data_IF_056252457483
#
_entry.id   IF_056252457483
#
_cell.length_a   1.000
_cell.length_b   1.000
_cell.length_c   1.000
_cell.angle_alpha   90.00
_cell.angle_beta   90.00
_cell.angle_gamma   90.00
#
_symmetry.space_group_name_H-M   'P 1'
#
loop_
_entity.id
_entity.type
_entity.pdbx_description
1 polymer ?
#
# COMPACT_ATOMS: atom_id res chain seq x y z
N UNK A 1 -11.34 -6.60 33.55
CA UNK A 1 -12.14 -7.09 32.03
C UNK A 1 -10.87 -6.28 31.38
N UNK A 2 -9.70 -6.49 30.51
CA UNK A 2 -8.69 -5.87 30.19
C UNK A 2 -8.91 -6.22 28.75
N UNK A 3 -9.45 -5.21 28.17
CA UNK A 3 -9.76 -5.22 26.80
C UNK A 3 -8.22 -4.43 25.86
N UNK A 4 -7.61 -3.81 26.42
CA UNK A 4 -6.62 -2.82 25.96
C UNK A 4 -5.12 -3.52 25.40
N UNK A 5 -4.89 -4.84 25.13
CA UNK A 5 -3.54 -4.91 24.89
C UNK A 5 -3.23 -5.91 23.64
N UNK A 6 -4.39 -6.17 23.00
CA UNK A 6 -4.40 -6.36 21.19
C UNK A 6 -4.49 -5.52 20.29
N UNK A 7 -4.13 -4.02 21.03
CA UNK A 7 -4.39 -2.98 19.59
C UNK A 7 -3.27 -2.47 19.27
N UNK A 8 -1.86 -3.21 19.97
CA UNK A 8 -0.23 -2.55 19.68
C UNK A 8 -0.15 -3.01 18.67
N UNK A 9 -0.36 -4.51 18.26
CA UNK A 9 -0.18 -5.26 17.23
C UNK A 9 -0.25 -5.53 15.81
N UNK A 10 -1.81 -4.94 15.63
CA UNK A 10 -2.32 -5.32 14.53
C UNK A 10 -2.01 -3.52 13.59
N UNK A 11 -1.73 -4.10 12.21
CA UNK A 11 -2.08 -3.09 11.16
C UNK A 11 -2.82 -3.21 10.48
N UNK A 12 -3.27 -1.90 10.46
CA UNK A 12 -4.74 -1.35 10.19
C UNK A 12 -4.31 -0.30 9.04
N UNK A 13 -5.74 -0.37 7.95
CA UNK A 13 -5.72 0.46 7.08
C UNK A 13 -6.25 1.52 7.29
N UNK A 14 -6.47 2.55 6.96
CA UNK A 14 -7.50 3.97 7.36
C UNK A 14 -7.62 4.81 5.67
N UNK A 15 -8.44 5.01 5.75
CA UNK A 15 -8.85 6.20 4.52
C UNK A 15 -9.24 7.41 4.96
N UNK A 16 -8.91 8.66 4.31
CA UNK A 16 -9.46 9.74 4.39
C UNK A 16 -9.45 10.48 3.24
N UNK A 17 -11.06 10.94 2.78
CA UNK A 17 -10.94 12.15 1.58
C UNK A 17 -10.17 13.18 1.79
N UNK A 18 -10.00 13.31 0.48
CA UNK A 18 -8.77 15.06 0.07
C UNK A 18 -9.28 15.49 -1.37
N UNK A 19 -9.02 16.91 -1.46
CA UNK A 19 -8.95 17.23 -2.34
C UNK A 19 -8.98 16.57 -4.08
N UNK A 20 -7.69 15.76 -3.52
CA UNK A 20 -6.84 15.32 -4.93
C UNK A 20 -7.95 13.78 -4.63
N UNK A 21 -8.21 13.11 -4.14
CA UNK A 21 -9.08 11.57 -4.24
C UNK A 21 -9.02 10.95 -2.68
N UNK A 22 -8.75 9.85 -2.68
CA UNK A 22 -8.52 9.29 -1.58
C UNK A 22 -7.19 8.84 -1.11
N UNK A 23 -6.93 9.17 0.16
CA UNK A 23 -6.13 8.63 0.42
C UNK A 23 -5.46 7.55 1.33
N UNK A 24 -5.26 6.32 1.05
CA UNK A 24 -4.87 5.10 2.29
C UNK A 24 -3.50 5.48 3.18
N UNK A 25 -3.40 4.91 4.03
CA UNK A 25 -2.41 4.60 4.59
C UNK A 25 -2.73 3.61 5.58
N UNK A 26 -1.55 3.04 6.02
CA UNK A 26 -1.11 2.08 7.21
C UNK A 26 -0.97 2.74 8.41
N UNK A 27 -1.11 2.10 9.60
CA UNK A 27 -1.39 2.42 11.29
C UNK A 27 -1.10 1.05 11.67
N UNK A 28 0.52 1.08 12.21
CA UNK A 28 1.04 0.20 13.14
C UNK A 28 2.24 -0.83 12.58
N UNK A 29 2.72 -0.25 11.80
CA UNK A 29 4.04 -0.42 11.02
C UNK A 29 5.24 -0.19 11.68
N UNK A 30 5.14 1.35 12.40
CA UNK A 30 6.31 1.75 13.05
C UNK A 30 6.54 1.48 14.40
N UNK A 31 5.54 0.73 14.45
CA UNK A 31 5.65 0.29 16.42
C UNK A 31 6.65 -1.52 16.17
N UNK A 32 6.26 -1.71 14.53
CA UNK A 32 7.41 -2.83 13.81
C UNK A 32 8.81 -2.31 13.75
N UNK A 33 9.32 -1.10 13.88
CA UNK A 33 10.30 -0.69 13.19
C UNK A 33 10.51 -0.34 11.81
N UNK A 34 9.12 -0.31 11.28
CA UNK A 34 8.91 -0.49 9.47
C UNK A 34 8.11 1.01 9.34
N UNK A 35 8.67 1.42 7.92
CA UNK A 35 7.51 2.66 7.83
C UNK A 35 5.75 2.41 7.56
N UNK A 36 5.41 3.73 8.25
CA UNK A 36 4.08 3.59 7.67
C UNK A 36 3.92 3.94 5.64
N UNK A 37 3.34 2.76 5.07
CA UNK A 37 2.54 3.04 3.71
C UNK A 37 1.53 3.92 3.73
N UNK A 38 1.89 4.32 2.23
CA UNK A 38 0.54 5.09 1.94
C UNK A 38 0.37 5.33 -0.04
N UNK A 39 -0.70 5.50 -0.07
CA UNK A 39 -1.38 6.21 -1.68
C UNK A 39 -2.17 7.28 -1.55
N UNK A 40 -2.35 8.61 -2.30
CA UNK A 40 -2.70 9.58 -2.83
C UNK A 40 -3.36 10.02 -3.83
N UNK A 41 -4.33 10.78 -3.93
CA UNK A 41 -4.83 10.94 -5.38
C UNK A 41 -5.98 9.60 -5.73
N UNK A 42 -6.02 9.04 -4.97
CA UNK A 42 -6.62 7.87 -5.62
C UNK A 42 -8.03 8.15 -5.67
N UNK A 43 -8.05 7.51 -7.07
CA UNK A 43 -9.73 7.70 -7.20
C UNK A 43 -11.18 6.36 -6.33
N UNK A 44 -11.78 7.19 -5.85
CA UNK A 44 -12.83 6.54 -4.75
C UNK A 44 -12.87 5.26 -5.11
N UNK A 45 -13.63 4.61 -6.49
CA UNK A 45 -13.63 3.16 -6.37
C UNK A 45 -12.87 2.10 -6.37
N UNK A 46 -11.53 2.50 -6.51
CA UNK A 46 -10.22 1.56 -6.51
C UNK A 46 -9.93 1.54 -4.75
N UNK A 47 -10.35 2.46 -3.74
CA UNK A 47 -10.21 2.34 -2.95
C UNK A 47 -10.39 0.86 -1.76
N UNK A 48 -11.39 -0.11 -2.15
CA UNK A 48 -11.07 -1.35 -1.34
C UNK A 48 -10.27 -1.96 -2.08
N UNK A 49 -9.92 -2.17 -2.99
CA UNK A 49 -9.00 -2.96 -4.04
C UNK A 49 -7.17 -2.45 -3.30
N UNK A 50 -6.99 -0.84 -3.02
CA UNK A 50 -6.04 -0.44 -3.00
C UNK A 50 -5.78 -0.74 -1.05
N UNK A 51 -6.76 -0.60 -0.78
CA UNK A 51 -6.07 -1.50 0.99
C UNK A 51 -5.90 -2.76 0.97
N UNK A 52 -6.70 -4.02 0.14
CA UNK A 52 -5.93 -5.17 -0.28
C UNK A 52 -3.80 -4.83 -0.90
N UNK A 53 -4.22 -4.18 -1.67
CA UNK A 53 -2.79 -3.72 -2.27
C UNK A 53 -2.17 -3.23 -1.30
N UNK A 54 -2.33 -2.56 -0.10
CA UNK A 54 -1.44 -1.95 0.47
C UNK A 54 -1.15 -2.83 1.77
N UNK A 55 -2.11 -3.63 2.23
CA UNK A 55 -1.76 -5.09 3.07
C UNK A 55 -1.39 -5.94 2.32
N UNK A 56 -0.97 -6.28 1.61
CA UNK A 56 -0.01 -7.15 0.49
C UNK A 56 1.42 -6.38 0.58
N UNK A 57 1.34 -5.02 0.43
CA UNK A 57 2.37 -4.24 0.47
C UNK A 57 3.49 -4.25 1.65
N UNK A 58 2.49 -4.66 3.06
CA UNK A 58 2.60 -3.98 4.47
C UNK A 58 3.50 -5.77 4.39
N UNK A 59 2.68 -6.90 4.20
CA UNK A 59 3.29 -7.92 4.50
C UNK A 59 4.52 -8.28 3.69
N UNK A 60 4.56 -7.91 2.29
CA UNK A 60 6.05 -7.91 1.82
C UNK A 60 7.58 -7.34 2.45
N UNK A 61 7.29 -6.04 2.83
CA UNK A 61 7.81 -5.63 3.39
C UNK A 61 8.15 -5.40 4.78
N UNK A 62 7.61 -6.24 4.96
CA UNK A 62 7.63 -7.24 6.83
C UNK A 62 8.55 -7.59 6.33
N UNK A 63 8.66 -8.94 5.73
CA UNK A 63 9.07 -9.76 5.02
C UNK A 63 10.39 -9.91 4.73
N UNK A 64 10.94 -8.49 4.15
CA UNK A 64 12.31 -8.11 3.37
C UNK A 64 13.49 -7.44 4.51
N UNK A 65 13.09 -7.41 5.77
CA UNK A 65 14.02 -7.21 6.92
C UNK A 65 14.58 -6.11 6.82
N UNK A 66 15.05 -5.31 7.61
CA UNK A 66 16.01 -4.50 8.46
C UNK A 66 15.95 -2.98 7.06
N UNK A 67 16.38 -3.57 6.02
CA UNK A 67 16.70 -2.84 4.89
C UNK A 67 15.55 -2.85 3.72
N UNK A 68 14.67 -1.75 3.85
CA UNK A 68 13.27 -1.56 2.73
C UNK A 68 13.76 -1.22 1.44
N UNK A 69 13.22 -2.63 0.61
CA UNK A 69 13.73 -2.40 -0.95
C UNK A 69 13.36 -1.33 -1.26
N UNK A 70 13.91 -0.21 -2.38
CA UNK A 70 13.47 0.70 -3.18
C UNK A 70 12.49 0.01 -4.15
N UNK A 71 11.80 -1.58 -4.29
CA UNK A 71 11.44 -2.06 -5.34
C UNK A 71 11.01 -3.40 -4.99
N UNK A 72 9.90 -3.31 -4.79
CA UNK A 72 9.37 -4.56 -4.03
C UNK A 72 8.22 -5.38 -5.08
N UNK A 73 8.56 -6.48 -4.71
CA UNK A 73 7.99 -7.62 -5.58
C UNK A 73 6.86 -8.23 -4.77
N UNK A 74 5.33 -8.31 -5.50
CA UNK A 74 4.38 -8.53 -4.81
C UNK A 74 3.93 -9.72 -5.69
N UNK A 75 3.86 -10.14 -6.95
CA UNK A 75 3.98 -10.96 -7.01
C UNK A 75 5.02 -11.59 -8.72
N UNK A 76 4.98 -12.69 -9.19
CA UNK A 76 5.86 -12.32 -10.77
C UNK A 76 5.09 -12.07 -11.11
N UNK A 77 6.39 -11.18 -11.43
CA UNK A 77 6.34 -10.18 -12.51
C UNK A 77 5.37 -9.09 -12.18
N UNK A 78 5.28 -8.59 -11.25
CA UNK A 78 4.33 -7.25 -10.27
C UNK A 78 5.37 -7.07 -9.34
N UNK A 79 5.89 -5.49 -9.99
CA UNK A 79 6.39 -5.09 -9.07
C UNK A 79 6.27 -3.41 -8.71
N UNK A 80 5.95 -2.99 -7.95
CA UNK A 80 5.66 -1.60 -6.97
C UNK A 80 7.32 -0.87 -6.75
N UNK A 81 7.28 0.32 -6.94
CA UNK A 81 8.09 1.19 -6.65
C UNK A 81 7.64 1.60 -4.55
N UNK A 82 8.80 1.82 -3.36
CA UNK A 82 8.77 2.24 -2.77
C UNK A 82 9.50 3.51 -2.30
N UNK A 83 8.79 4.80 -2.39
CA UNK A 83 9.25 5.94 -2.47
C UNK A 83 9.25 6.90 -0.87
N UNK A 84 10.27 7.01 -0.23
CA UNK A 84 10.47 7.96 0.89
C UNK A 84 9.86 8.83 0.76
N UNK A 85 8.53 9.75 1.19
CA UNK A 85 8.26 11.42 1.14
C UNK A 85 8.43 11.49 3.09
N UNK A 86 7.99 12.94 3.12
CA UNK A 86 7.65 13.47 4.29
C UNK A 86 7.03 12.99 5.65
N UNK A 87 6.10 12.41 4.63
CA UNK A 87 4.63 11.70 5.66
C UNK A 87 4.40 10.01 5.18
N UNK A 88 5.71 9.41 5.37
CA UNK A 88 5.41 7.69 5.27
C UNK A 88 6.04 7.29 3.60
N UNK A 89 6.00 5.65 3.41
CA UNK A 89 6.47 5.68 1.85
C UNK A 89 5.62 5.46 0.92
N UNK A 90 5.61 6.18 -0.12
CA UNK A 90 4.50 5.90 -1.28
C UNK A 90 4.25 4.99 -1.85
N UNK A 91 3.58 3.72 -2.10
CA UNK A 91 3.38 2.72 -2.98
C UNK A 91 3.33 3.60 -4.67
N UNK A 92 4.48 3.51 -5.36
CA UNK A 92 4.25 3.89 -6.81
C UNK A 92 4.62 2.62 -8.08
N UNK A 93 4.03 3.33 -9.72
CA UNK A 93 4.57 2.62 -10.42
C UNK A 93 5.90 1.96 -10.85
N UNK A 94 6.24 0.80 -11.15
CA UNK A 94 8.04 0.58 -11.44
C UNK A 94 8.75 2.05 -12.13
N UNK A 95 9.72 1.85 -11.94
CA UNK A 95 10.98 3.00 -12.32
C UNK A 95 10.75 2.45 -13.97
N UNK A 96 10.68 4.02 -14.51
CA UNK A 96 10.43 4.01 -15.99
C UNK A 96 8.68 4.23 -16.29
N UNK A 97 7.85 3.77 -15.86
CA UNK A 97 6.49 3.78 -16.35
C UNK A 97 6.28 5.29 -17.02
N UNK A 98 5.38 5.40 -17.67
CA UNK A 98 5.13 6.47 -18.97
C UNK A 98 3.70 6.02 -18.98
N UNK A 99 2.86 5.62 -18.66
CA UNK A 99 1.43 5.70 -18.69
C UNK A 99 0.82 6.66 -17.44
N UNK A 100 -0.78 6.68 -17.78
CA UNK A 100 -1.19 6.59 -16.59
C UNK A 100 -1.52 6.52 -15.69
N UNK A 101 -1.22 7.27 -13.93
CA UNK A 101 -0.81 6.32 -12.90
C UNK A 101 -2.20 5.56 -12.41
N UNK A 102 -3.83 6.37 -13.01
CA UNK A 102 -4.78 5.36 -12.48
C UNK A 102 -5.11 4.28 -13.19
N UNK A 103 -4.25 4.21 -14.25
CA UNK A 103 -4.88 3.12 -15.78
C UNK A 103 -3.37 1.54 -14.66
N UNK A 104 -2.58 1.81 -14.40
CA UNK A 104 -1.10 1.06 -13.61
C UNK A 104 -2.71 0.59 -12.06
N UNK A 105 -2.64 1.58 -11.32
CA UNK A 105 -3.44 1.24 -10.42
C UNK A 105 -4.48 0.35 -10.35
N UNK A 106 -5.49 0.41 -12.04
CA UNK A 106 -6.52 -0.63 -12.02
C UNK A 106 -5.69 -2.23 -12.67
N UNK A 107 -5.30 -1.63 -13.24
CA UNK A 107 -4.01 -2.73 -13.85
C UNK A 107 -3.29 -3.82 -12.67
N UNK A 108 -2.75 -3.02 -11.76
CA UNK A 108 -2.29 -3.67 -11.01
C UNK A 108 -3.22 -4.91 -9.92
N UNK A 109 -4.62 -4.14 -9.73
CA UNK A 109 -5.07 -4.71 -9.00
C UNK A 109 -5.32 -5.85 -9.90
N UNK A 110 -6.39 -6.08 -11.11
CA UNK A 110 -6.35 -7.31 -12.31
C UNK A 110 -5.24 -8.21 -12.25
N UNK A 111 -4.32 -7.55 -11.93
CA UNK A 111 -2.55 -8.97 -11.97
C UNK A 111 -2.79 -9.17 -10.60
N UNK A 112 -3.05 -8.56 -9.52
CA UNK A 112 -2.84 -9.63 -8.27
C UNK A 112 -4.10 -9.72 -7.45
N UNK A 113 -5.69 -9.50 -8.02
CA UNK A 113 -6.65 -10.04 -7.41
C UNK A 113 -7.62 -10.35 -9.16
N UNK A 114 -7.45 -11.20 -9.51
CA UNK A 114 -7.94 -11.59 -10.53
C UNK A 114 -9.36 -12.07 -10.87
N UNK A 115 -10.48 -12.40 -9.70
CA UNK A 115 -11.13 -12.83 -8.90
C UNK A 115 -11.86 -11.52 -8.54
N UNK A 116 -11.41 -10.03 -8.51
CA UNK A 116 -12.15 -8.85 -8.19
C UNK A 116 -12.53 -8.31 -9.35
N UNK A 117 -12.12 -8.49 -10.52
CA UNK A 117 -13.02 -8.37 -11.60
C UNK A 117 -14.36 -8.80 -11.65
N UNK A 118 -14.81 -7.67 -12.02
CA UNK A 118 -16.56 -7.99 -12.36
C UNK A 118 -16.41 -8.67 -13.62
#
# INVERSE_FOLDING_TARGET
MSGENTARTEVRIVGAERPDGLELRTLGLAVRGLPELRVTGLPPYLGQGWARVLGLVAQRLAASGRRAPTELELAEDVTVLLAVDKNGVAVLPPLGFRGPVNDWRRDLLVRLFPEASP
#
